data_IF_575503390114
#
_entry.id   IF_575503390114
#
_cell.length_a   1.000
_cell.length_b   1.000
_cell.length_c   1.000
_cell.angle_alpha   90.00
_cell.angle_beta   90.00
_cell.angle_gamma   90.00
#
_symmetry.space_group_name_H-M   'P 1'
#
loop_
_entity.id
_entity.type
_entity.pdbx_description
1 polymer ?
#
# COMPACT_ATOMS: atom_id res chain seq x y z
N UNK A 1 18.88 10.84 29.18
CA UNK A 1 17.96 11.33 27.69
C UNK A 1 17.71 12.22 27.73
N UNK A 2 17.50 12.99 26.57
CA UNK A 2 16.71 14.41 26.81
C UNK A 2 16.40 14.62 25.24
N UNK A 3 14.79 14.90 25.17
CA UNK A 3 13.98 15.35 24.20
C UNK A 3 13.93 16.20 23.74
N UNK A 4 13.93 16.82 22.57
CA UNK A 4 13.93 18.58 22.61
C UNK A 4 12.96 18.38 20.98
N UNK A 5 11.90 19.17 20.95
CA UNK A 5 11.07 19.15 19.68
C UNK A 5 11.36 21.04 19.44
N UNK A 6 12.05 20.56 18.07
CA UNK A 6 13.03 21.63 17.49
C UNK A 6 12.56 22.16 16.09
N UNK A 7 12.14 23.28 15.37
CA UNK A 7 12.24 24.17 14.06
C UNK A 7 13.68 23.34 13.95
N UNK A 8 13.16 22.51 12.57
CA UNK A 8 14.47 21.85 11.53
C UNK A 8 15.69 22.89 11.21
N UNK A 9 16.89 22.93 12.03
CA UNK A 9 18.23 23.65 11.50
C UNK A 9 19.10 22.80 11.05
N UNK A 10 19.42 22.49 9.69
CA UNK A 10 20.48 21.78 9.09
C UNK A 10 21.73 21.84 9.76
N UNK A 11 22.27 23.33 9.90
CA UNK A 11 23.76 23.22 10.66
C UNK A 11 23.52 22.83 11.91
N UNK A 12 22.32 22.15 12.85
CA UNK A 12 22.25 21.97 14.26
C UNK A 12 22.26 20.58 14.70
N UNK A 13 22.23 19.61 13.09
CA UNK A 13 22.32 18.39 13.27
C UNK A 13 23.54 17.36 14.08
N UNK A 14 24.58 17.83 13.77
CA UNK A 14 25.90 17.33 14.72
C UNK A 14 25.89 18.10 16.27
N UNK A 15 24.74 18.77 16.75
CA UNK A 15 24.64 18.95 18.08
C UNK A 15 24.14 17.89 18.55
N UNK A 16 23.34 16.90 18.05
CA UNK A 16 22.94 15.81 18.74
C UNK A 16 22.81 14.64 18.40
N UNK A 17 22.50 13.31 18.72
CA UNK A 17 22.68 12.17 19.01
C UNK A 17 22.02 11.73 17.91
N UNK A 18 20.26 11.95 18.07
CA UNK A 18 19.45 11.26 16.84
C UNK A 18 18.58 12.25 16.81
N UNK A 19 18.72 12.25 15.43
CA UNK A 19 17.03 13.11 14.78
C UNK A 19 16.14 12.81 14.05
N UNK A 20 14.98 12.77 14.42
CA UNK A 20 13.94 11.88 13.95
C UNK A 20 13.05 13.11 12.60
N UNK A 21 12.82 12.52 11.42
CA UNK A 21 12.06 13.34 10.61
C UNK A 21 12.97 14.54 10.24
N UNK A 22 14.17 14.11 9.76
CA UNK A 22 14.95 14.92 8.79
C UNK A 22 14.47 15.21 8.09
N UNK A 23 14.46 16.52 7.05
CA UNK A 23 13.96 16.96 5.83
C UNK A 23 15.12 15.88 4.74
N UNK A 24 14.19 14.99 3.55
CA UNK A 24 15.22 14.17 2.80
C UNK A 24 16.66 14.79 2.26
N UNK A 25 17.06 16.10 1.98
CA UNK A 25 17.99 17.01 1.72
C UNK A 25 19.38 16.57 2.53
N UNK A 26 19.43 15.60 3.21
CA UNK A 26 21.08 15.29 3.95
C UNK A 26 21.29 13.58 3.49
N UNK A 27 22.37 13.39 2.41
CA UNK A 27 22.69 12.15 1.96
C UNK A 27 23.31 11.03 3.53
N UNK A 28 23.05 11.26 4.66
CA UNK A 28 23.77 10.50 5.66
C UNK A 28 22.62 10.34 6.49
N UNK A 29 21.81 9.78 6.05
CA UNK A 29 20.13 10.20 6.79
C UNK A 29 20.03 8.17 6.89
N UNK A 30 19.64 7.10 8.04
CA UNK A 30 18.98 6.30 7.61
C UNK A 30 17.14 6.12 7.55
N UNK A 31 16.85 5.52 7.16
CA UNK A 31 15.57 5.39 7.00
C UNK A 31 15.01 4.20 7.63
N UNK A 32 13.98 4.29 8.51
CA UNK A 32 13.87 3.61 9.35
C UNK A 32 12.18 3.15 8.64
N UNK A 33 11.53 1.76 8.67
CA UNK A 33 10.63 1.36 8.39
C UNK A 33 9.56 1.99 8.80
N UNK A 34 8.20 2.22 9.19
CA UNK A 34 6.97 2.60 9.48
C UNK A 34 6.27 1.33 9.31
N UNK A 35 5.18 0.95 10.32
CA UNK A 35 3.93 0.51 9.96
C UNK A 35 3.04 0.94 9.07
N UNK A 36 3.54 1.84 8.24
CA UNK A 36 2.31 2.41 7.35
C UNK A 36 2.80 1.95 5.78
N UNK A 37 1.76 1.54 4.99
CA UNK A 37 1.52 1.34 3.21
C UNK A 37 0.84 2.48 2.32
N UNK A 38 1.34 2.57 1.32
CA UNK A 38 0.41 3.67 0.43
C UNK A 38 0.34 2.50 -0.36
N UNK A 39 -1.00 2.66 -0.84
CA UNK A 39 -1.48 1.43 -1.98
C UNK A 39 -2.75 2.11 -2.64
N UNK A 40 -3.32 1.55 -3.75
CA UNK A 40 -4.79 1.98 -4.42
C UNK A 40 -5.66 0.81 -3.76
N UNK A 41 -6.65 1.64 -3.51
CA UNK A 41 -8.29 0.49 -3.34
C UNK A 41 -8.43 0.22 -4.92
N UNK A 42 -9.26 -0.58 -4.83
CA UNK A 42 -10.67 -1.34 -5.51
C UNK A 42 -11.52 -1.24 -5.05
N UNK A 43 -12.62 -0.50 -5.93
CA UNK A 43 -13.71 -0.81 -5.62
C UNK A 43 -14.91 -2.44 -5.96
N UNK A 44 -14.80 -2.95 -5.02
CA UNK A 44 -15.26 -4.62 -5.18
C UNK A 44 -16.47 -4.52 -5.92
N UNK A 45 -17.27 -3.84 -5.80
CA UNK A 45 -18.96 -3.72 -6.12
C UNK A 45 -18.86 -2.65 -7.67
N UNK A 46 -18.02 -2.21 -7.95
CA UNK A 46 -18.02 -1.40 -9.54
C UNK A 46 -17.54 -2.56 -10.34
N UNK A 47 -18.54 -3.38 -11.34
CA UNK A 47 -18.77 -4.49 -12.32
C UNK A 47 -17.44 -4.29 -13.06
N UNK A 48 -16.48 -3.35 -13.58
CA UNK A 48 -15.30 -3.10 -14.02
C UNK A 48 -14.04 -3.70 -13.13
N UNK A 49 -13.93 -3.52 -12.24
CA UNK A 49 -12.60 -4.16 -11.30
C UNK A 49 -12.91 -4.94 -10.08
N UNK A 50 -14.45 -5.64 -10.26
CA UNK A 50 -15.01 -6.57 -8.96
C UNK A 50 -13.99 -7.80 -9.27
N UNK A 51 -13.47 -8.52 -10.93
CA UNK A 51 -12.74 -9.38 -10.68
C UNK A 51 -11.76 -9.41 -10.19
N UNK A 52 -11.12 -10.82 -9.87
CA UNK A 52 -10.13 -10.87 -9.52
C UNK A 52 -8.90 -10.78 -10.46
N UNK A 53 -9.43 -11.66 -11.90
CA UNK A 53 -8.15 -11.46 -13.24
C UNK A 53 -7.89 -10.06 -13.58
N UNK A 54 -9.29 -9.20 -13.64
CA UNK A 54 -8.99 -7.89 -13.99
C UNK A 54 -8.19 -6.88 -13.24
N UNK A 55 -8.32 -6.87 -11.63
CA UNK A 55 -7.33 -6.82 -10.61
C UNK A 55 -6.01 -6.91 -11.10
N UNK A 56 -5.33 -8.50 -11.28
CA UNK A 56 -4.10 -9.15 -11.83
C UNK A 56 -3.47 -8.64 -12.42
N UNK A 57 -4.62 -7.90 -13.53
CA UNK A 57 -3.92 -7.95 -14.92
C UNK A 57 -3.79 -6.25 -14.80
N UNK A 58 -4.43 -5.09 -14.30
CA UNK A 58 -4.04 -3.91 -13.86
C UNK A 58 -2.84 -3.92 -13.34
N UNK A 59 -2.50 -4.54 -11.90
CA UNK A 59 -1.49 -4.53 -11.29
C UNK A 59 -0.24 -4.99 -11.84
N UNK A 60 -0.14 -6.35 -12.56
CA UNK A 60 0.85 -6.40 -13.61
C UNK A 60 1.33 -5.92 -14.77
N UNK A 61 0.61 -4.52 -14.98
CA UNK A 61 1.10 -3.66 -15.97
C UNK A 61 1.61 -2.47 -15.04
N UNK A 62 2.23 -2.41 -13.60
CA UNK A 62 2.19 -1.32 -12.91
C UNK A 62 3.90 -1.85 -12.34
N UNK A 63 4.89 -1.42 -12.53
CA UNK A 63 6.10 -1.19 -11.89
C UNK A 63 6.58 -0.24 -10.56
N UNK A 64 6.19 -1.26 -10.04
CA UNK A 64 6.15 -0.35 -8.56
C UNK A 64 7.57 0.19 -8.20
N UNK A 65 8.15 -0.76 -8.53
CA UNK A 65 9.92 0.10 -8.01
C UNK A 65 10.22 1.38 -8.69
N UNK A 66 9.79 1.41 -9.89
CA UNK A 66 10.13 2.28 -10.98
C UNK A 66 9.23 3.43 -10.11
N UNK A 67 7.94 3.17 -10.13
CA UNK A 67 7.23 4.59 -9.34
C UNK A 67 7.91 4.95 -7.95
N UNK A 68 8.74 4.30 -7.47
CA UNK A 68 9.23 4.41 -5.68
C UNK A 68 10.52 5.11 -6.11
N UNK A 69 11.18 4.57 -6.70
CA UNK A 69 12.30 5.26 -7.23
C UNK A 69 12.62 6.16 -7.82
N UNK A 70 11.41 7.01 -8.75
CA UNK A 70 11.02 8.11 -9.31
C UNK A 70 10.76 9.46 -8.42
N UNK A 71 9.94 8.83 -8.01
CA UNK A 71 9.28 10.02 -6.69
C UNK A 71 9.06 9.64 -4.99
N UNK A 72 9.68 8.68 -4.95
CA UNK A 72 9.90 8.30 -3.04
C UNK A 72 11.02 7.91 -2.92
N UNK A 73 12.64 7.66 -3.67
CA UNK A 73 13.23 6.75 -3.33
C UNK A 73 13.84 6.11 -1.77
N UNK A 74 13.48 7.19 -0.57
CA UNK A 74 13.26 6.48 0.49
C UNK A 74 12.52 5.44 1.17
N UNK A 75 11.56 5.16 0.23
CA UNK A 75 10.01 4.47 0.80
C UNK A 75 10.80 3.20 0.56
N UNK A 76 10.15 2.22 0.96
CA UNK A 76 10.45 0.24 0.21
C UNK A 76 9.31 0.65 -0.46
N UNK A 77 9.80 -0.16 -2.32
CA UNK A 77 9.25 -1.02 -2.87
C UNK A 77 8.22 -2.10 -2.34
N UNK A 78 6.98 -1.98 -2.14
CA UNK A 78 6.03 -3.41 -1.64
C UNK A 78 5.16 -3.81 -2.99
N UNK A 79 5.14 -4.89 -3.10
CA UNK A 79 4.33 -5.75 -3.60
C UNK A 79 3.30 -6.40 -2.90
N UNK A 80 3.66 -6.23 -1.30
CA UNK A 80 2.59 -7.16 -0.47
C UNK A 80 1.99 -6.18 0.33
N UNK A 81 0.85 -6.61 0.63
CA UNK A 81 -0.29 -5.41 1.27
C UNK A 81 0.06 -4.92 2.56
N UNK A 82 0.81 -5.99 3.53
CA UNK A 82 1.34 -5.45 5.16
C UNK A 82 2.39 -5.61 4.68
N UNK A 83 2.97 -4.34 5.81
CA UNK A 83 4.36 -3.72 6.08
C UNK A 83 5.38 -5.53 6.23
N UNK A 84 6.93 -4.82 5.84
CA UNK A 84 7.00 -6.17 6.25
C UNK A 84 7.74 -7.11 7.51
N UNK A 85 7.80 -6.24 8.55
CA UNK A 85 7.48 -6.34 9.95
C UNK A 85 6.58 -7.38 10.36
N UNK A 86 5.61 -7.32 9.53
CA UNK A 86 4.35 -7.71 9.78
C UNK A 86 4.45 -9.38 8.79
N UNK A 87 5.04 -9.52 8.04
CA UNK A 87 4.51 -11.16 7.12
C UNK A 87 6.29 -11.98 7.76
N UNK A 88 5.59 -13.29 7.75
CA UNK A 88 6.82 -14.19 7.87
C UNK A 88 7.28 -14.62 6.75
N UNK A 89 8.48 -14.77 6.91
CA UNK A 89 9.36 -15.13 5.45
C UNK A 89 9.02 -16.08 4.30
N UNK A 90 8.05 -16.26 4.43
CA UNK A 90 7.77 -17.42 3.05
C UNK A 90 6.85 -16.44 2.06
N UNK A 91 7.92 -16.28 1.29
CA UNK A 91 7.87 -16.01 -0.31
C UNK A 91 6.63 -16.48 -0.82
N UNK A 92 5.74 -15.86 -1.04
CA UNK A 92 4.39 -15.84 -2.08
C UNK A 92 5.13 -15.70 -3.62
N UNK A 93 5.62 -16.76 -4.23
CA UNK A 93 6.08 -16.71 -5.93
C UNK A 93 5.33 -15.53 -6.02
N UNK A 94 5.86 -14.75 -6.75
CA UNK A 94 5.28 -13.80 -7.85
C UNK A 94 5.09 -14.65 -9.04
N UNK A 95 4.13 -15.17 -9.61
CA UNK A 95 4.24 -15.87 -10.66
C UNK A 95 3.59 -14.87 -11.92
N UNK A 96 4.58 -15.09 -12.96
CA UNK A 96 4.29 -14.12 -14.63
C UNK A 96 2.91 -13.99 -14.60
N UNK A 97 2.71 -12.57 -14.87
CA UNK A 97 1.23 -12.90 -15.45
C UNK A 97 0.64 -11.88 -16.74
N UNK A 98 0.14 -12.66 -17.98
CA UNK A 98 0.07 -11.91 -19.00
C UNK A 98 -1.22 -11.24 -18.86
N UNK A 99 -0.85 -9.74 -18.82
CA UNK A 99 -2.01 -8.82 -18.62
C UNK A 99 -2.68 -8.76 -19.35
N UNK A 100 -2.60 -8.81 -20.86
CA UNK A 100 -3.45 -9.02 -22.07
C UNK A 100 -4.28 -10.01 -22.20
N UNK A 101 -3.92 -11.66 -21.85
CA UNK A 101 -4.39 -12.94 -21.82
C UNK A 101 -5.39 -12.39 -20.59
N UNK A 102 -5.43 -11.97 -19.61
CA UNK A 102 -6.10 -11.62 -18.76
C UNK A 102 -7.73 -10.75 -19.13
N UNK A 103 -7.16 -9.77 -19.85
CA UNK A 103 -8.07 -8.70 -20.05
C UNK A 103 -8.74 -9.54 -21.16
N UNK A 104 -8.09 -10.07 -22.21
CA UNK A 104 -9.09 -11.02 -22.97
C UNK A 104 -10.08 -11.51 -22.66
N UNK A 105 -9.55 -12.61 -21.99
CA UNK A 105 -10.65 -13.54 -21.13
C UNK A 105 -11.22 -13.03 -20.44
N UNK A 106 -11.65 -11.39 -19.80
CA UNK A 106 -12.77 -10.64 -19.54
C UNK A 106 -12.90 -9.51 -20.43
N UNK A 107 -13.57 -10.18 -21.38
CA UNK A 107 -13.85 -9.87 -23.21
C UNK A 107 -13.54 -7.82 -23.07
N UNK A 108 -12.43 -7.22 -22.55
CA UNK A 108 -11.38 -6.23 -23.06
C UNK A 108 -10.20 -6.76 -23.92
N UNK A 109 -10.31 -5.81 -25.05
CA UNK A 109 -9.30 -5.96 -25.78
C UNK A 109 -9.36 -4.21 -26.42
N UNK A 110 -9.18 -3.99 -27.82
CA UNK A 110 -8.26 -2.78 -27.93
C UNK A 110 -9.45 -1.85 -28.55
N UNK A 111 -10.83 -2.90 -29.12
CA UNK A 111 -11.92 -2.16 -29.50
C UNK A 111 -13.16 -2.02 -28.22
N UNK A 112 -12.74 -3.30 -27.23
CA UNK A 112 -13.62 -2.90 -26.31
C UNK A 112 -13.06 -2.17 -24.87
N UNK A 113 -12.29 -1.12 -25.04
CA UNK A 113 -11.07 -0.95 -23.95
C UNK A 113 -11.98 -0.88 -22.49
N UNK A 114 -10.82 -1.48 -21.57
CA UNK A 114 -11.55 -1.06 -19.80
C UNK A 114 -11.19 0.72 -19.58
N UNK A 115 -12.62 1.52 -19.19
CA UNK A 115 -12.44 2.63 -18.71
C UNK A 115 -12.59 2.63 -17.08
N UNK A 116 -10.65 2.85 -16.86
CA UNK A 116 -10.85 3.38 -15.24
C UNK A 116 -10.58 4.96 -14.57
N UNK A 117 -11.09 4.84 -13.96
CA UNK A 117 -11.30 6.28 -13.36
C UNK A 117 -10.72 6.16 -11.85
N UNK A 118 -8.87 6.61 -11.87
CA UNK A 118 -8.07 6.45 -10.63
C UNK A 118 -8.40 8.35 -10.03
N UNK A 119 -9.13 7.99 -8.95
CA UNK A 119 -9.09 8.99 -7.41
C UNK A 119 -8.16 9.15 -6.55
N UNK A 120 -7.14 9.90 -6.74
CA UNK A 120 -5.91 11.08 -5.84
C UNK A 120 -6.08 12.29 -5.61
N UNK A 121 -5.58 12.45 -4.27
CA UNK A 121 -5.57 13.66 -3.54
C UNK A 121 -4.31 14.88 -4.12
N UNK A 122 -4.70 16.37 -4.17
CA UNK A 122 -3.97 16.70 -5.09
C UNK A 122 -2.27 17.15 -4.25
N UNK A 123 -1.90 16.35 -3.50
CA UNK A 123 -0.79 16.29 -3.06
C UNK A 123 0.04 16.26 -3.98
N UNK A 124 1.47 17.38 -4.28
CA UNK A 124 2.16 16.93 -5.69
C UNK A 124 2.93 15.63 -4.87
N UNK A 125 3.43 15.00 -4.25
CA UNK A 125 3.90 13.69 -4.39
C UNK A 125 2.69 12.22 -4.83
N UNK A 126 1.89 12.26 -4.20
CA UNK A 126 0.04 11.52 -4.83
C UNK A 126 -0.04 12.02 -6.25
N UNK A 127 0.31 13.75 -6.71
CA UNK A 127 -0.30 13.63 -8.18
C UNK A 127 0.91 13.48 -8.89
N UNK A 128 2.39 12.93 -8.50
CA UNK A 128 3.18 12.55 -9.39
C UNK A 128 3.52 11.32 -10.04
N UNK A 129 2.96 10.34 -8.41
CA UNK A 129 2.64 8.53 -8.65
C UNK A 129 1.50 8.24 -8.89
N UNK A 130 0.46 9.25 -9.04
CA UNK A 130 -0.93 8.80 -10.03
C UNK A 130 -0.44 9.17 -11.22
N UNK A 131 0.45 9.91 -11.77
CA UNK A 131 0.79 10.11 -13.45
C UNK A 131 1.63 9.37 -13.76
N UNK A 132 2.69 8.92 -13.02
CA UNK A 132 3.60 7.79 -13.49
C UNK A 132 2.50 6.33 -13.30
N UNK A 133 1.40 6.32 -12.28
CA UNK A 133 0.72 5.01 -12.71
C UNK A 133 0.04 4.97 -13.97
N UNK A 134 -0.78 5.80 -13.74
CA UNK A 134 -1.40 5.93 -14.79
C UNK A 134 -0.88 6.19 -16.38
N UNK A 135 0.10 6.42 -16.65
CA UNK A 135 1.49 6.28 -18.16
C UNK A 135 1.58 5.41 -17.71
N UNK A 136 2.04 4.36 -16.82
CA UNK A 136 2.11 3.05 -17.19
C UNK A 136 0.82 2.06 -17.38
N UNK A 137 -0.23 2.37 -16.79
CA UNK A 137 -1.55 1.23 -17.64
C UNK A 137 -1.82 2.00 -19.12
N UNK A 138 -1.42 3.16 -19.19
CA UNK A 138 -1.72 3.57 -20.77
C UNK A 138 -1.13 3.51 -21.69
N UNK A 139 -0.05 2.66 -21.06
CA UNK A 139 0.73 1.74 -22.28
C UNK A 139 0.32 0.56 -22.89
N UNK A 140 -1.11 -0.16 -22.25
CA UNK A 140 -2.04 -1.26 -22.80
C UNK A 140 -2.69 -0.31 -24.01
N UNK A 141 -3.10 -0.56 -25.04
CA UNK A 141 -4.15 -0.01 -25.65
C UNK A 141 -5.63 -0.80 -25.37
N UNK A 142 -5.31 -1.84 -24.52
CA UNK A 142 -7.02 -2.33 -23.91
C UNK A 142 -7.54 -1.76 -22.72
N UNK A 143 -6.77 -0.55 -22.08
CA UNK A 143 -7.33 0.50 -21.03
C UNK A 143 -7.18 1.73 -21.61
N UNK A 144 -8.06 2.54 -21.10
CA UNK A 144 -8.16 4.19 -20.97
C UNK A 144 -8.73 4.39 -19.83
N UNK A 145 -7.70 5.16 -19.07
CA UNK A 145 -7.29 5.69 -17.66
C UNK A 145 -7.29 7.29 -17.80
N UNK A 146 -8.97 7.47 -16.59
CA UNK A 146 -8.74 8.89 -16.55
C UNK A 146 -7.93 8.87 -14.77
N UNK A 147 -7.37 10.23 -14.62
CA UNK A 147 -6.75 10.49 -13.53
C UNK A 147 -7.70 11.49 -12.97
N UNK A 148 -8.13 11.34 -11.88
CA UNK A 148 -9.04 12.34 -11.06
C UNK A 148 -8.49 13.28 -9.93
N UNK A 149 -7.70 14.18 -10.19
CA UNK A 149 -7.29 14.71 -8.56
C UNK A 149 -8.21 15.13 -8.00
N UNK A 150 -8.48 15.19 -6.68
CA UNK A 150 -9.34 15.85 -5.67
C UNK A 150 -8.44 16.68 -4.38
N UNK A 151 -9.45 17.26 -3.84
CA UNK A 151 -8.75 17.94 -2.49
C UNK A 151 -9.21 16.47 -1.47
N UNK A 152 -8.18 16.49 0.00
CA UNK A 152 -8.69 15.37 0.89
C UNK A 152 -9.98 15.07 1.17
N UNK A 153 -10.46 16.44 1.45
CA UNK A 153 -11.55 15.93 1.95
C UNK A 153 -12.38 15.06 0.82
N UNK A 154 -12.55 15.49 -0.60
CA UNK A 154 -13.55 14.99 -1.37
C UNK A 154 -13.02 13.60 -1.37
N UNK A 155 -11.67 13.19 -1.36
CA UNK A 155 -11.26 11.76 -1.67
C UNK A 155 -11.92 10.90 -0.44
N UNK A 156 -11.73 11.33 1.21
CA UNK A 156 -12.22 10.76 2.00
C UNK A 156 -14.02 10.49 1.87
N UNK A 157 -14.43 11.52 1.35
CA UNK A 157 -15.74 11.56 1.27
C UNK A 157 -16.45 10.70 0.37
N UNK A 158 -15.71 10.75 -0.54
CA UNK A 158 -15.99 9.69 -2.08
C UNK A 158 -15.80 8.06 -1.69
N UNK A 159 -14.70 8.14 -0.82
CA UNK A 159 -13.98 6.65 -0.48
C UNK A 159 -15.11 6.18 0.71
N UNK A 160 -15.41 6.87 1.12
CA UNK A 160 -16.70 6.43 2.79
C UNK A 160 -17.78 5.95 1.77
N UNK A 161 -17.94 6.74 1.28
CA UNK A 161 -19.39 6.35 0.40
C UNK A 161 -18.91 5.00 -1.05
N UNK A 162 -18.45 4.68 -1.17
CA UNK A 162 -17.86 4.08 -2.58
C UNK A 162 -18.35 4.39 -3.54
N UNK A 163 -18.09 5.76 -4.02
CA UNK A 163 -18.08 6.38 -4.71
C UNK A 163 -16.80 6.52 -5.64
N UNK A 164 -16.26 5.61 -6.27
CA UNK A 164 -15.02 5.48 -7.14
C UNK A 164 -14.94 4.11 -7.56
N UNK A 165 -13.30 3.72 -8.06
CA UNK A 165 -13.66 2.60 -9.18
C UNK A 165 -12.01 2.16 -8.27
N UNK A 166 -11.25 2.97 -8.77
CA UNK A 166 -9.62 2.98 -8.28
C UNK A 166 -9.58 3.97 -7.20
N UNK A 167 -8.95 4.18 -6.22
CA UNK A 167 -8.86 5.42 -5.48
C UNK A 167 -7.75 5.07 -4.90
N UNK A 168 -6.52 6.08 -4.11
CA UNK A 168 -5.59 6.54 -3.42
C UNK A 168 -6.41 6.33 -2.41
N UNK A 169 -4.98 5.12 -1.58
CA UNK A 169 -5.35 5.02 -0.38
C UNK A 169 -4.00 4.63 0.54
N UNK A 170 -3.51 4.65 1.88
CA UNK A 170 -2.91 4.27 2.86
C UNK A 170 -3.26 4.17 4.33
N UNK A 171 -2.39 3.52 5.03
CA UNK A 171 -2.87 2.53 6.08
C UNK A 171 -1.57 2.76 7.16
N UNK A 172 -2.08 2.99 8.36
CA UNK A 172 -1.07 2.89 9.44
C UNK A 172 -1.61 2.08 10.93
N UNK A 173 -0.59 1.09 10.82
CA UNK A 173 -1.08 0.41 12.20
C UNK A 173 -0.57 1.04 13.46
N UNK A 174 -1.12 1.23 14.45
CA UNK A 174 -1.07 1.23 15.38
C UNK A 174 -0.03 0.69 16.75
N UNK A 175 -0.12 -0.33 15.88
CA UNK A 175 0.87 -1.96 16.81
C UNK A 175 0.95 -2.52 15.74
N UNK A 176 2.53 -3.43 16.25
CA UNK A 176 2.88 -4.06 15.32
C UNK A 176 1.96 -5.49 15.37
N UNK A 177 1.30 -5.75 14.84
CA UNK A 177 0.27 -7.10 14.20
C UNK A 177 -0.50 -7.00 13.40
N UNK A 178 -0.76 -8.26 12.71
CA UNK A 178 -1.02 -8.31 11.17
C UNK A 178 -2.82 -8.07 11.19
N UNK A 179 -3.26 -7.84 12.47
CA UNK A 179 -4.90 -7.37 12.11
C UNK A 179 -4.82 -6.59 11.82
N UNK A 180 -3.98 -5.53 12.07
CA UNK A 180 -4.39 -3.99 12.10
C UNK A 180 -4.81 -3.23 10.32
N UNK A 181 -3.91 -4.57 9.49
CA UNK A 181 -4.22 -4.41 8.13
C UNK A 181 -5.05 -5.06 7.76
N UNK A 182 -5.19 -6.62 8.12
CA UNK A 182 -6.08 -7.44 7.95
C UNK A 182 -7.40 -7.06 7.70
N UNK A 183 -7.93 -6.62 9.49
CA UNK A 183 -9.11 -6.04 9.50
C UNK A 183 -9.93 -5.42 8.08
N UNK A 184 -8.79 -4.46 7.19
CA UNK A 184 -9.28 -3.74 6.51
C UNK A 184 -10.50 -4.51 5.59
N UNK A 185 -10.30 -5.70 5.42
CA UNK A 185 -11.43 -6.78 4.18
C UNK A 185 -12.00 -7.97 5.27
N UNK A 186 -11.85 -7.59 6.52
CA UNK A 186 -13.42 -7.87 7.41
C UNK A 186 -14.25 -7.42 6.83
N UNK A 187 -15.89 -7.90 6.80
CA UNK A 187 -16.95 -7.73 5.75
C UNK A 187 -17.84 -6.47 6.96
N UNK A 188 -17.38 -6.86 8.04
CA UNK A 188 -18.14 -6.33 9.34
C UNK A 188 -17.11 -5.05 10.08
N UNK A 189 -15.60 -4.90 9.53
CA UNK A 189 -14.99 -3.93 9.77
C UNK A 189 -16.12 -2.60 9.58
N UNK A 190 -15.61 -1.65 10.22
CA UNK A 190 -16.00 -0.24 9.32
C UNK A 190 -14.82 0.62 8.42
N UNK A 191 -13.95 -0.08 9.01
CA UNK A 191 -12.68 0.09 8.21
C UNK A 191 -12.73 -0.25 6.52
N UNK A 192 -13.34 -1.21 5.85
CA UNK A 192 -13.46 -1.97 5.15
C UNK A 192 -14.66 -0.95 4.11
N UNK A 193 -13.60 -0.59 3.03
CA UNK A 193 -14.27 0.53 2.56
C UNK A 193 -14.93 0.25 0.99
N UNK A 194 -13.83 -1.25 0.82
CA UNK A 194 -13.58 -1.27 -0.69
C UNK A 194 -14.85 -2.36 -0.92
N UNK A 195 -15.92 -2.50 -0.40
CA UNK A 195 -16.75 -3.77 -0.21
C UNK A 195 -16.65 -4.79 -0.11
N UNK A 196 -15.31 -5.47 -0.21
CA UNK A 196 -15.14 -6.55 0.01
C UNK A 196 -15.99 -7.72 0.96
N UNK A 197 -16.39 -8.59 0.71
CA UNK A 197 -17.35 -9.51 1.11
C UNK A 197 -17.03 -11.02 1.21
N UNK A 198 -16.42 -11.81 1.85
CA UNK A 198 -15.81 -12.93 1.59
C UNK A 198 -16.57 -13.65 2.72
N UNK A 199 -17.19 -14.94 3.12
CA UNK A 199 -17.79 -15.83 3.96
C UNK A 199 -16.46 -16.65 4.88
N UNK A 200 -15.68 -17.12 3.76
CA UNK A 200 -13.94 -18.13 4.06
C UNK A 200 -13.34 -16.84 4.84
N UNK A 201 -12.98 -15.43 4.26
CA UNK A 201 -12.57 -14.64 4.61
C UNK A 201 -13.02 -14.06 6.02
N UNK A 202 -13.94 -13.85 6.28
CA UNK A 202 -14.45 -13.76 7.75
C UNK A 202 -14.68 -14.74 8.86
N UNK A 203 -14.77 -15.88 8.69
CA UNK A 203 -14.72 -17.53 9.20
C UNK A 203 -13.52 -17.09 9.35
N UNK A 204 -12.10 -17.20 8.93
CA UNK A 204 -10.57 -17.34 9.08
C UNK A 204 -10.09 -15.97 10.05
N UNK A 205 -10.78 -14.54 9.49
CA UNK A 205 -10.62 -13.52 10.95
C UNK A 205 -11.14 -13.85 11.72
N UNK A 206 -12.27 -14.24 12.12
CA UNK A 206 -13.35 -14.39 13.49
C UNK A 206 -12.19 -15.74 14.25
N UNK A 207 -11.85 -16.49 13.89
CA UNK A 207 -11.09 -17.73 13.83
C UNK A 207 -9.74 -17.19 14.55
N UNK A 208 -9.24 -16.33 14.13
CA UNK A 208 -7.88 -15.84 14.75
C UNK A 208 -8.23 -15.02 15.70
N UNK A 209 -9.24 -14.46 15.79
CA UNK A 209 -9.92 -13.42 17.08
C UNK A 209 -10.05 -14.46 18.32
N UNK A 210 -10.44 -15.43 18.27
CA UNK A 210 -11.30 -16.61 19.12
C UNK A 210 -9.98 -17.65 19.50
N UNK A 211 -8.65 -17.63 18.83
CA UNK A 211 -7.69 -18.55 19.18
C UNK A 211 -7.11 -17.99 20.26
N UNK A 212 -6.77 -18.62 21.44
CA UNK A 212 -5.50 -18.49 22.14
C UNK A 212 -3.83 -18.92 21.76
N UNK A 213 -4.15 -20.21 20.55
CA UNK A 213 -2.50 -20.16 20.09
C UNK A 213 -2.48 -19.48 19.13
N UNK A 214 -0.94 -19.29 19.39
CA UNK A 214 -0.19 -18.41 18.66
C UNK A 214 -0.13 -18.93 16.99
N UNK A 215 0.69 -20.04 17.10
CA UNK A 215 1.13 -20.77 16.23
C UNK A 215 -0.63 -20.71 14.91
N UNK A 216 -1.60 -20.91 15.28
CA UNK A 216 -2.46 -21.15 14.59
C UNK A 216 -3.28 -19.70 14.52
N UNK A 217 -2.96 -18.87 15.11
CA UNK A 217 -3.34 -17.77 14.77
C UNK A 217 -2.34 -17.37 13.73
N UNK A 218 -1.04 -17.33 13.43
CA UNK A 218 0.10 -16.98 12.71
C UNK A 218 -0.43 -17.47 11.04
N UNK A 219 -0.81 -18.97 11.21
CA UNK A 219 -1.09 -19.75 10.22
C UNK A 219 -2.07 -19.18 9.69
N UNK A 220 -3.46 -18.42 10.14
CA UNK A 220 -4.59 -18.14 9.87
C UNK A 220 -3.83 -16.93 9.41
N UNK A 221 -3.49 -15.88 9.80
CA UNK A 221 -3.02 -14.26 9.12
C UNK A 221 -2.19 -14.45 7.78
N UNK A 222 -1.49 -15.41 7.56
CA UNK A 222 -0.99 -16.13 6.16
C UNK A 222 -1.76 -16.49 5.42
N UNK A 223 -2.49 -17.16 5.55
CA UNK A 223 -3.60 -17.76 4.58
C UNK A 223 -4.60 -16.18 4.28
N UNK A 224 -5.16 -15.72 5.20
CA UNK A 224 -5.64 -14.27 4.72
C UNK A 224 -4.69 -13.43 4.10
N UNK A 225 -3.52 -13.03 4.67
CA UNK A 225 -2.87 -12.42 3.63
C UNK A 225 -2.25 -12.85 2.24
N UNK A 226 -2.03 -14.48 1.88
CA UNK A 226 -2.35 -14.64 0.85
C UNK A 226 -3.64 -14.62 0.10
N UNK A 227 -4.50 -14.55 0.43
CA UNK A 227 -5.87 -14.34 -0.25
C UNK A 227 -6.04 -12.88 -0.66
N UNK A 228 -5.63 -12.17 0.17
CA UNK A 228 -5.71 -10.67 -0.62
C UNK A 228 -4.69 -10.79 -1.22
N UNK A 229 -3.49 -10.83 -1.40
CA UNK A 229 -2.44 -10.92 -2.53
C UNK A 229 -3.40 -11.73 -4.18
N UNK A 230 -3.62 -12.89 -3.90
CA UNK A 230 -4.00 -13.94 -4.67
C UNK A 230 -5.54 -13.11 -5.51
N UNK A 231 -6.19 -12.87 -4.87
CA UNK A 231 -7.52 -12.22 -5.38
C UNK A 231 -7.09 -10.38 -5.88
N UNK A 232 -5.87 -10.00 -5.54
CA UNK A 232 -5.40 -8.35 -5.58
C UNK A 232 -6.39 -7.19 -4.99
N UNK A 233 -6.87 -7.91 -3.98
CA UNK A 233 -7.49 -6.87 -3.25
C UNK A 233 -7.11 -5.22 -3.25
N UNK A 234 -6.25 -5.04 -2.55
CA UNK A 234 -5.61 -3.68 -3.45
C UNK A 234 -3.92 -3.76 -4.09
N UNK A 235 -3.79 -3.19 -4.12
CA UNK A 235 -2.40 -2.74 -4.97
C UNK A 235 -1.88 -2.13 -4.51
N UNK A 236 -0.86 -2.00 -3.78
CA UNK A 236 0.26 -1.61 -2.50
C UNK A 236 1.38 -1.38 -3.68
N UNK A 237 2.03 0.07 -3.40
CA UNK A 237 2.91 0.69 -4.00
C UNK A 237 4.54 0.60 -3.12
N UNK A 238 4.43 1.06 -1.67
CA UNK A 238 5.30 0.97 -0.94
C UNK A 238 4.75 1.53 0.75
N UNK A 239 6.09 0.72 1.64
CA UNK A 239 6.07 0.86 2.70
C UNK A 239 6.81 2.72 3.19
N UNK A 240 6.18 3.55 3.79
CA UNK A 240 6.83 4.16 4.25
C UNK A 240 7.96 4.11 5.22
N UNK A 241 8.72 4.97 5.22
CA UNK A 241 10.40 4.90 6.19
C UNK A 241 10.06 6.14 6.65
N UNK A 242 10.62 6.49 8.13
CA UNK A 242 10.64 8.11 8.58
C UNK A 242 12.91 8.13 8.46
N UNK A 243 13.07 9.30 7.74
CA UNK A 243 14.11 9.65 7.87
C UNK A 243 14.76 9.98 8.85
N UNK A 244 15.91 9.52 9.58
CA UNK A 244 16.20 9.74 10.84
C UNK A 244 18.04 9.89 10.45
N UNK A 245 18.91 11.21 11.41
CA UNK A 245 19.86 11.79 11.08
C UNK A 245 20.33 10.69 12.80
N UNK A 246 21.63 10.02 12.88
CA UNK A 246 22.34 9.19 13.21
C UNK A 246 23.75 9.67 13.62
N UNK A 247 24.02 10.29 14.53
CA UNK A 247 25.47 10.68 14.97
C UNK A 247 26.10 9.62 15.04
N UNK A 248 27.35 9.45 14.16
CA UNK A 248 28.37 8.81 13.86
C UNK A 248 29.16 8.26 14.97
N UNK A 249 29.03 8.94 16.57
CA UNK A 249 29.71 8.53 17.90
C UNK A 249 28.47 7.41 17.96
N UNK A 250 27.67 7.37 17.58
CA UNK A 250 26.32 6.45 18.12
C UNK A 250 26.22 5.26 17.53
N UNK A 251 26.98 4.21 18.21
CA UNK A 251 26.81 2.59 17.30
C UNK A 251 25.54 1.78 18.44
N UNK A 252 25.43 0.42 17.53
CA UNK A 252 24.53 -0.29 17.90
C UNK A 252 22.80 0.13 17.68
N UNK A 253 22.53 1.15 16.69
CA UNK A 253 21.33 1.12 16.64
C UNK A 253 20.93 0.16 15.60
N UNK A 254 19.51 -0.42 16.21
CA UNK A 254 18.57 -1.29 15.64
C UNK A 254 17.32 -1.01 14.76
N UNK A 255 17.04 -1.00 13.64
CA UNK A 255 15.74 -0.35 12.95
C UNK A 255 14.70 -1.23 13.36
N UNK A 256 13.78 -0.50 14.46
CA UNK A 256 12.07 -0.92 14.98
C UNK A 256 11.16 -0.61 13.70
N UNK A 257 10.78 -1.53 13.71
CA UNK A 257 9.15 -1.13 12.89
C UNK A 257 8.59 -0.53 13.11
N UNK A 258 8.71 0.07 14.68
CA UNK A 258 7.31 0.83 15.22
C UNK A 258 7.70 1.82 16.19
N UNK A 259 9.23 2.68 15.56
CA UNK A 259 9.81 3.45 16.20
C UNK A 259 10.91 3.68 17.21
#
# INVERSE_FOLDING_TARGET
>A
ERVEYLPFVASKLAEFDVVIDVPEVHSDLQHFPQLCEYFYEFNLKDSKVAKADVRKAIASLISVTNIVNNEIPAALPSSYFLPKAMLNEQDSRWEPVFAEQLLAQNKIDERHPLHLNVLYDDVPLHVNIAQRLVGQLTQSDMLRVDAQPTNWQTLQMKRQKGDFQVIRSGWCADFNHPMAFLSLFYSKSPDNKNGYANAEYDQLFEQALKSLNEKERSEIYLKLSEKIQQENLALPLFQYTTPVYVSPSIMGTKKNPVG
#
